data_IF_504788480459
#
_entry.id   IF_504788480459
#
_cell.length_a   1.000
_cell.length_b   1.000
_cell.length_c   1.000
_cell.angle_alpha   90.00
_cell.angle_beta   90.00
_cell.angle_gamma   90.00
#
_symmetry.space_group_name_H-M   'P 1'
#
loop_
_entity.id
_entity.type
_entity.pdbx_description
1 polymer ?
#
# COMPACT_ATOMS: atom_id res chain seq x y z
N UNK A 1 -52.81 -43.51 15.27
CA UNK A 1 -52.92 -42.63 14.35
C UNK A 1 -51.44 -42.83 13.69
N UNK A 2 -51.30 -42.80 12.59
CA UNK A 2 -49.83 -43.10 12.02
C UNK A 2 -49.83 -40.87 11.04
N UNK A 3 -49.08 -40.25 11.30
CA UNK A 3 -48.85 -39.45 10.92
C UNK A 3 -47.02 -39.98 9.64
N UNK A 4 -47.01 -40.27 8.56
CA UNK A 4 -46.31 -40.69 7.48
C UNK A 4 -45.70 -39.25 6.95
N UNK A 5 -44.71 -38.64 6.90
CA UNK A 5 -44.00 -38.20 5.85
C UNK A 5 -44.31 -36.90 5.27
N UNK A 6 -42.99 -35.84 5.71
CA UNK A 6 -42.92 -34.76 4.64
C UNK A 6 -41.40 -35.06 4.38
N UNK A 7 -40.63 -35.20 3.96
CA UNK A 7 -38.81 -35.00 3.12
C UNK A 7 -39.28 -33.99 2.09
N UNK A 8 -38.70 -33.16 2.34
CA UNK A 8 -38.25 -31.96 1.13
C UNK A 8 -37.25 -31.73 1.35
N UNK A 9 -36.28 -31.86 0.65
CA UNK A 9 -35.42 -31.72 -0.70
C UNK A 9 -34.51 -30.89 -0.62
N UNK A 10 -33.19 -31.12 -0.76
CA UNK A 10 -32.12 -30.31 -1.02
C UNK A 10 -32.00 -29.18 -2.52
N UNK A 11 -32.32 -27.81 -1.83
CA UNK A 11 -32.24 -26.75 -2.84
C UNK A 11 -30.39 -26.29 -2.83
N UNK A 12 -29.82 -27.06 -3.38
CA UNK A 12 -28.43 -26.26 -3.63
C UNK A 12 -28.67 -25.48 -5.13
N UNK A 13 -28.39 -24.04 -4.43
CA UNK A 13 -28.25 -23.47 -5.50
C UNK A 13 -27.58 -23.45 -6.25
N UNK A 14 -26.94 -23.77 -7.65
CA UNK A 14 -26.23 -23.56 -8.45
C UNK A 14 -26.18 -22.19 -9.08
N UNK A 15 -25.30 -21.30 -8.24
CA UNK A 15 -24.61 -20.26 -9.11
C UNK A 15 -24.10 -19.95 -10.31
N UNK A 16 -24.91 -20.24 -11.40
CA UNK A 16 -24.41 -20.52 -13.05
C UNK A 16 -23.70 -18.87 -12.73
N UNK A 17 -22.65 -19.67 -13.56
CA UNK A 17 -21.31 -18.24 -13.94
C UNK A 17 -21.98 -17.76 -14.91
N UNK A 18 -22.11 -16.54 -14.56
CA UNK A 18 -22.09 -15.16 -15.70
C UNK A 18 -20.98 -14.48 -16.24
N UNK A 19 -20.51 -15.62 -17.73
CA UNK A 19 -19.73 -15.29 -18.47
C UNK A 19 -19.39 -13.81 -18.72
N UNK A 20 -18.47 -12.91 -17.79
CA UNK A 20 -18.21 -11.45 -17.93
C UNK A 20 -17.16 -11.45 -19.26
N UNK A 21 -17.75 -10.87 -20.20
CA UNK A 21 -16.82 -10.48 -21.24
C UNK A 21 -15.57 -9.63 -20.50
N UNK A 22 -14.52 -10.09 -20.36
CA UNK A 22 -13.65 -9.15 -19.88
C UNK A 22 -13.37 -7.78 -20.89
N UNK A 23 -12.94 -6.63 -20.20
CA UNK A 23 -12.29 -5.48 -21.89
C UNK A 23 -10.65 -5.77 -22.08
N UNK A 24 -10.52 -6.15 -23.03
CA UNK A 24 -9.27 -6.44 -23.56
C UNK A 24 -7.97 -5.23 -22.98
N UNK A 25 -6.93 -6.43 -22.12
CA UNK A 25 -5.71 -5.71 -21.25
C UNK A 25 -6.06 -6.82 -20.08
N UNK A 26 -6.53 -7.60 -19.84
CA UNK A 26 -6.17 -8.78 -18.60
C UNK A 26 -5.65 -9.54 -19.04
N UNK A 27 -3.90 -9.53 -18.27
CA UNK A 27 -3.35 -10.45 -17.64
C UNK A 27 -3.37 -12.25 -17.29
N UNK A 28 -2.99 -12.80 -18.21
CA UNK A 28 -3.82 -14.16 -18.10
C UNK A 28 -3.43 -14.90 -16.59
N UNK A 29 -4.41 -15.18 -16.08
CA UNK A 29 -4.94 -16.13 -14.87
C UNK A 29 -4.23 -16.94 -14.97
N UNK A 30 -2.95 -17.41 -14.47
CA UNK A 30 -2.32 -18.49 -14.76
C UNK A 30 -2.02 -19.14 -13.20
N UNK A 31 -1.50 -17.96 -11.88
CA UNK A 31 -1.30 -18.07 -10.79
C UNK A 31 -1.75 -17.20 -9.58
N UNK A 32 -2.34 -17.68 -8.63
CA UNK A 32 -3.03 -16.43 -7.66
C UNK A 32 -1.88 -15.60 -7.39
N UNK A 33 -2.48 -13.99 -7.01
CA UNK A 33 -1.38 -12.87 -7.04
C UNK A 33 -0.38 -13.53 -5.86
N UNK A 34 1.36 -12.83 -5.82
CA UNK A 34 2.05 -12.97 -4.91
C UNK A 34 1.78 -12.18 -4.20
N UNK A 35 1.43 -12.27 -2.66
CA UNK A 35 1.03 -11.44 -1.36
C UNK A 35 2.47 -11.18 -0.80
N UNK A 36 2.22 -9.66 -0.88
CA UNK A 36 3.83 -8.87 -0.22
C UNK A 36 3.34 -8.10 0.97
N UNK A 37 3.91 -8.07 2.11
CA UNK A 37 3.43 -7.40 2.96
C UNK A 37 4.48 -5.86 3.04
N UNK A 38 3.86 -4.79 3.24
CA UNK A 38 4.38 -3.45 3.15
C UNK A 38 4.18 -3.16 4.13
N UNK A 39 5.58 -3.30 4.78
CA UNK A 39 6.36 -2.32 5.73
C UNK A 39 7.22 -1.33 6.24
N UNK A 40 6.35 -0.07 6.02
CA UNK A 40 6.42 1.44 6.23
C UNK A 40 6.55 1.72 7.78
N UNK A 41 7.03 3.12 7.66
CA UNK A 41 6.59 4.04 8.78
C UNK A 41 5.40 4.63 8.93
N UNK A 42 4.36 4.19 10.03
CA UNK A 42 3.35 4.72 10.31
C UNK A 42 3.38 6.14 10.76
N UNK A 43 3.41 5.43 12.15
CA UNK A 43 3.51 6.92 13.38
C UNK A 43 4.35 7.92 12.91
N UNK A 44 4.22 9.12 12.72
CA UNK A 44 5.43 10.18 13.19
C UNK A 44 6.04 10.39 14.18
N UNK A 45 7.19 10.95 14.16
CA UNK A 45 8.40 11.01 15.14
C UNK A 45 8.78 12.18 15.86
N UNK A 46 7.97 13.32 14.68
CA UNK A 46 7.92 14.66 15.43
C UNK A 46 7.45 15.45 16.62
N UNK A 47 7.54 15.91 17.48
CA UNK A 47 7.02 16.64 18.56
C UNK A 47 5.91 17.12 18.42
N UNK A 48 6.49 18.31 17.63
CA UNK A 48 5.54 19.63 17.27
C UNK A 48 4.23 19.28 16.48
N UNK A 49 2.80 19.50 16.87
CA UNK A 49 1.61 19.28 16.32
C UNK A 49 1.60 19.43 14.88
N UNK A 50 2.02 20.34 14.16
CA UNK A 50 1.81 21.34 12.94
C UNK A 50 2.48 19.45 11.80
N UNK A 51 3.65 19.70 12.39
CA UNK A 51 4.98 19.11 12.03
C UNK A 51 4.32 17.25 12.04
N UNK A 52 3.64 17.09 13.07
CA UNK A 52 3.38 15.72 12.96
C UNK A 52 1.99 15.41 12.48
N UNK A 53 1.15 15.94 11.93
CA UNK A 53 0.04 15.68 10.81
C UNK A 53 0.39 15.72 9.91
N UNK A 54 1.48 16.98 9.48
CA UNK A 54 2.23 16.52 7.88
C UNK A 54 3.03 15.13 7.58
N UNK A 55 3.86 14.79 8.63
CA UNK A 55 4.32 13.63 8.72
C UNK A 55 3.84 11.78 8.49
N UNK A 56 2.66 12.71 9.39
CA UNK A 56 1.59 11.27 9.69
C UNK A 56 1.32 11.07 8.08
N UNK A 57 0.50 12.43 7.43
CA UNK A 57 -0.23 12.14 5.92
C UNK A 57 1.23 11.74 5.04
N UNK A 58 2.26 12.03 5.01
CA UNK A 58 3.36 11.49 4.10
C UNK A 58 3.61 9.83 4.15
N UNK A 59 3.43 9.36 5.71
CA UNK A 59 3.40 8.11 5.76
C UNK A 59 2.54 7.38 5.07
N UNK A 60 1.46 7.99 5.45
CA UNK A 60 0.11 7.29 4.88
C UNK A 60 0.07 7.20 3.19
N UNK A 61 0.41 8.36 2.48
CA UNK A 61 0.58 8.55 1.34
C UNK A 61 1.92 7.65 0.47
N UNK A 62 2.73 7.53 1.37
CA UNK A 62 3.92 6.54 0.97
C UNK A 62 3.55 4.93 0.80
N UNK A 63 3.03 4.44 1.76
CA UNK A 63 2.56 3.22 1.88
C UNK A 63 0.83 3.17 0.93
N UNK A 64 0.50 4.11 0.83
CA UNK A 64 -0.76 4.00 -0.13
C UNK A 64 -0.16 3.98 -1.68
N UNK A 65 0.84 4.25 -2.22
CA UNK A 65 1.94 4.94 -2.97
C UNK A 65 2.34 3.15 -3.48
N UNK A 66 3.09 2.78 -2.38
CA UNK A 66 3.05 1.06 -2.57
C UNK A 66 2.24 0.09 -2.93
N UNK A 67 1.52 0.51 -2.29
CA UNK A 67 0.15 -0.34 -2.64
C UNK A 67 -0.43 -0.36 -4.11
N UNK A 68 -0.17 1.02 -4.67
CA UNK A 68 -0.82 1.04 -6.13
C UNK A 68 0.22 0.72 -7.13
N UNK A 69 1.27 1.09 -6.77
CA UNK A 69 2.37 0.06 -7.33
C UNK A 69 2.37 -1.31 -7.36
N UNK A 70 2.25 -1.73 -6.26
CA UNK A 70 2.09 -3.65 -6.45
C UNK A 70 0.87 -3.64 -6.68
N UNK A 71 -0.25 -3.32 -6.84
CA UNK A 71 -1.19 -3.68 -7.11
C UNK A 71 -1.31 -3.42 -8.99
N UNK A 72 -0.86 -2.34 -10.03
CA UNK A 72 -0.37 -2.21 -10.94
C UNK A 72 0.53 -3.19 -11.16
N UNK A 73 1.07 -3.98 -10.86
CA UNK A 73 2.01 -5.01 -11.47
C UNK A 73 1.53 -6.69 -11.09
N UNK A 74 0.03 -6.61 -10.29
CA UNK A 74 -0.73 -7.93 -10.37
C UNK A 74 -0.24 -8.56 -8.97
N UNK A 75 0.49 -7.89 -7.93
CA UNK A 75 0.51 -8.09 -6.93
C UNK A 75 -0.44 -7.88 -5.94
N UNK A 76 -0.93 -8.35 -4.61
CA UNK A 76 -1.86 -8.51 -3.96
C UNK A 76 -0.46 -7.63 -2.78
N UNK A 77 -1.19 -6.28 -2.50
CA UNK A 77 -0.43 -5.48 -1.41
C UNK A 77 -1.20 -5.60 0.35
N UNK A 78 -0.34 -6.01 1.25
CA UNK A 78 -0.96 -6.08 2.39
C UNK A 78 -0.47 -5.16 3.38
N UNK A 79 -0.97 -4.28 3.07
CA UNK A 79 -0.54 -2.28 4.61
C UNK A 79 -1.62 -2.99 5.70
N UNK A 80 -1.22 -3.55 6.60
CA UNK A 80 -2.18 -3.55 7.89
C UNK A 80 -2.24 -2.24 8.42
N UNK A 81 -1.38 -1.56 8.41
CA UNK A 81 -1.34 -0.31 9.56
C UNK A 81 -1.88 0.87 8.53
N UNK A 82 -2.21 0.79 7.34
CA UNK A 82 -3.82 1.29 6.69
C UNK A 82 -4.99 1.07 6.74
N UNK A 83 -5.14 -0.79 7.01
CA UNK A 83 -6.32 -0.71 7.19
C UNK A 83 -6.89 -0.99 8.19
N UNK A 84 -6.23 -1.66 9.73
CA UNK A 84 -6.67 -1.76 10.54
C UNK A 84 -6.96 -0.15 11.45
N UNK A 85 -6.23 0.71 10.85
CA UNK A 85 -6.14 2.01 11.56
C UNK A 85 -7.20 3.07 10.90
N UNK A 86 -8.05 2.61 10.29
CA UNK A 86 -9.18 3.23 9.89
C UNK A 86 -10.71 3.05 10.94
N UNK A 87 -10.52 1.40 11.59
CA UNK A 87 -11.25 1.40 13.21
C UNK A 87 -10.74 1.03 14.19
N UNK A 88 -9.86 0.62 14.01
CA UNK A 88 -8.43 0.51 15.46
C UNK A 88 -7.90 1.75 15.62
N UNK A 89 -8.15 2.84 17.05
CA UNK A 89 -7.23 3.72 17.20
C UNK A 89 -5.68 3.72 17.42
N UNK A 90 -4.97 3.82 16.99
CA UNK A 90 -3.66 3.64 17.75
C UNK A 90 -3.38 4.38 18.37
N UNK A 91 -4.00 5.42 19.10
CA UNK A 91 -3.76 6.20 20.23
C UNK A 91 -4.30 5.20 21.61
N UNK A 92 -4.85 4.53 21.37
CA UNK A 92 -5.31 3.69 22.20
C UNK A 92 -4.37 1.88 22.52
N UNK A 93 -3.71 1.90 23.49
CA UNK A 93 -3.02 0.92 23.75
C UNK A 93 -3.45 -0.51 23.59
N UNK A 94 -4.29 -1.01 23.73
CA UNK A 94 -5.50 -2.38 23.71
C UNK A 94 -5.78 -2.45 22.13
N UNK A 95 -6.49 -1.31 21.58
CA UNK A 95 -6.20 -1.30 19.98
C UNK A 95 -5.02 -1.30 19.60
N UNK A 96 -4.35 -0.87 19.56
CA UNK A 96 -2.81 -0.87 18.97
C UNK A 96 -2.41 -2.18 19.22
N UNK A 97 -2.27 -2.60 20.28
CA UNK A 97 -1.52 -4.24 20.58
C UNK A 97 -2.58 -5.31 19.65
N UNK A 98 -3.89 -4.77 19.26
CA UNK A 98 -4.91 -5.71 18.70
C UNK A 98 -4.26 -5.61 16.80
N UNK A 99 -4.31 -4.67 16.44
CA UNK A 99 -3.86 -4.06 15.25
C UNK A 99 -2.63 -4.58 14.59
N UNK A 100 -1.49 -4.37 15.85
CA UNK A 100 -0.14 -4.98 15.79
C UNK A 100 -0.86 -6.79 15.41
N UNK A 101 -1.30 -7.01 16.12
CA UNK A 101 -1.20 -8.85 16.35
C UNK A 101 -2.04 -8.92 15.03
N UNK A 102 -2.72 -8.61 14.96
CA UNK A 102 -3.42 -8.61 13.15
C UNK A 102 -2.45 -8.26 12.48
N UNK A 103 -2.00 -7.26 12.30
CA UNK A 103 -0.72 -7.04 11.27
C UNK A 103 0.29 -8.37 11.09
N UNK A 104 0.40 -9.29 12.55
CA UNK A 104 1.53 -10.19 12.13
C UNK A 104 1.09 -11.13 11.80
N UNK A 105 -0.18 -11.67 11.71
CA UNK A 105 -1.15 -12.76 11.11
C UNK A 105 -1.27 -12.55 9.52
N UNK A 106 -0.94 -11.14 9.36
CA UNK A 106 -1.01 -10.67 7.87
C UNK A 106 0.21 -10.63 6.98
N UNK A 107 1.41 -10.94 8.02
CA UNK A 107 2.90 -11.24 7.72
C UNK A 107 3.09 -12.28 7.73
N UNK A 108 2.89 -12.92 8.41
CA UNK A 108 2.77 -14.61 7.83
C UNK A 108 1.97 -15.39 6.65
N UNK A 109 1.01 -14.61 6.50
CA UNK A 109 0.10 -15.40 5.48
C UNK A 109 0.60 -14.38 4.23
N UNK A 110 2.00 -12.98 4.58
CA UNK A 110 2.21 -12.86 2.93
C UNK A 110 3.76 -13.75 2.65
N UNK A 111 3.94 -13.77 0.74
CA UNK A 111 4.47 -14.48 0.18
C UNK A 111 6.34 -14.02 0.72
N UNK A 112 6.31 -12.34 0.70
CA UNK A 112 7.02 -11.49 1.01
C UNK A 112 7.12 -10.09 1.86
N UNK A 113 7.96 -9.65 2.85
CA UNK A 113 7.99 -8.77 3.07
C UNK A 113 9.13 -7.49 2.30
N UNK A 114 8.37 -6.47 2.01
CA UNK A 114 8.86 -5.11 1.10
C UNK A 114 9.14 -4.17 1.91
N UNK A 115 10.03 -3.43 2.24
CA UNK A 115 10.35 -2.57 3.63
C UNK A 115 10.46 -1.35 2.56
N UNK A 116 9.65 0.35 2.92
CA UNK A 116 9.76 1.24 1.95
C UNK A 116 10.13 2.49 3.02
N UNK A 117 11.38 2.99 3.08
CA UNK A 117 11.21 4.32 3.53
C UNK A 117 12.94 4.49 3.69
N UNK A 118 13.15 5.37 4.02
CA UNK A 118 15.24 5.74 4.75
C UNK A 118 15.14 4.96 6.25
N UNK A 119 14.17 5.33 7.04
CA UNK A 119 14.52 5.13 8.61
C UNK A 119 13.62 3.90 8.83
N UNK A 120 14.11 2.86 9.67
CA UNK A 120 13.27 1.43 10.33
C UNK A 120 12.48 2.14 11.78
N UNK A 121 11.51 1.88 11.82
CA UNK A 121 10.68 2.36 12.83
C UNK A 121 10.97 1.25 13.67
N UNK A 122 10.43 1.59 14.97
CA UNK A 122 10.49 0.10 16.09
C UNK A 122 9.18 -0.98 15.71
N UNK A 123 7.92 0.03 14.76
CA UNK A 123 7.22 -1.27 14.46
C UNK A 123 7.48 -2.20 13.69
N UNK A 124 8.62 -1.46 12.50
CA UNK A 124 9.05 -2.06 11.32
C UNK A 124 10.08 -2.75 11.53
N UNK A 125 10.96 -2.49 12.40
CA UNK A 125 12.11 -3.42 12.82
C UNK A 125 11.31 -4.73 13.93
N UNK A 126 10.02 -4.51 14.60
CA UNK A 126 9.70 -5.60 14.99
C UNK A 126 8.98 -6.80 13.92
N UNK A 127 8.55 -6.17 12.88
CA UNK A 127 7.91 -6.65 11.57
C UNK A 127 8.83 -7.62 10.86
N UNK A 128 10.15 -6.86 10.56
CA UNK A 128 11.52 -7.34 9.68
C UNK A 128 12.12 -8.54 10.64
N UNK A 129 11.82 -8.60 12.05
CA UNK A 129 12.42 -9.63 13.42
C UNK A 129 11.45 -10.68 12.74
N UNK A 130 10.14 -10.66 12.42
CA UNK A 130 9.27 -11.67 12.38
C UNK A 130 9.41 -12.38 10.97
N UNK A 131 9.76 -11.45 10.18
CA UNK A 131 10.22 -11.88 8.68
C UNK A 131 11.31 -12.76 8.61
N UNK A 132 12.21 -12.55 9.30
CA UNK A 132 13.83 -13.26 9.50
C UNK A 132 13.35 -14.79 10.19
N UNK A 133 12.39 -14.23 11.36
CA UNK A 133 12.33 -15.53 11.93
C UNK A 133 11.51 -16.49 11.12
N UNK A 134 10.37 -16.12 10.11
CA UNK A 134 9.44 -17.11 9.34
C UNK A 134 10.27 -17.62 8.22
N UNK A 135 11.84 -17.13 7.84
CA UNK A 135 12.33 -17.48 6.50
C UNK A 135 11.74 -16.77 5.46
N UNK A 136 11.19 -15.47 5.49
CA UNK A 136 10.34 -14.81 4.56
C UNK A 136 11.49 -14.60 3.55
N UNK A 137 11.40 -13.87 2.48
CA UNK A 137 12.37 -13.08 2.09
C UNK A 137 11.86 -11.62 2.06
N UNK A 138 12.93 -10.59 2.09
CA UNK A 138 13.02 -9.15 2.75
C UNK A 138 13.78 -8.21 1.93
N UNK A 139 13.00 -7.25 1.37
CA UNK A 139 13.25 -5.99 0.58
C UNK A 139 13.45 -4.97 0.57
N UNK A 140 14.39 -4.12 0.99
CA UNK A 140 14.61 -3.13 1.09
C UNK A 140 14.20 -2.16 -0.27
N UNK A 141 13.17 -1.31 -0.18
CA UNK A 141 13.32 0.12 -1.44
C UNK A 141 13.50 1.05 -0.82
N UNK A 142 13.68 1.72 -1.80
CA UNK A 142 13.70 3.20 -1.47
C UNK A 142 12.23 3.90 -1.57
N UNK A 143 11.73 5.02 -1.11
CA UNK A 143 10.36 5.67 -1.33
C UNK A 143 9.61 5.68 -2.61
N UNK A 144 8.81 5.05 -2.38
CA UNK A 144 7.99 4.93 -3.36
C UNK A 144 7.88 5.68 -5.28
N UNK A 145 8.07 7.11 -3.99
CA UNK A 145 7.89 7.98 -5.37
C UNK A 145 9.13 8.00 -6.11
N UNK A 146 10.74 7.78 -5.30
CA UNK A 146 11.88 7.76 -6.06
C UNK A 146 12.18 6.00 -6.60
N UNK A 147 11.31 4.92 -6.74
CA UNK A 147 10.81 3.96 -7.65
C UNK A 147 10.60 4.27 -8.86
N UNK A 148 9.16 5.63 -8.71
CA UNK A 148 8.74 5.76 -9.72
C UNK A 148 9.32 6.75 -10.98
N UNK A 149 10.25 7.30 -10.13
CA UNK A 149 11.39 8.46 -10.92
C UNK A 149 12.31 7.63 -11.69
N UNK A 150 12.94 6.50 -11.24
CA UNK A 150 14.04 5.97 -11.91
C UNK A 150 13.38 5.10 -12.77
N UNK A 151 11.97 4.50 -12.85
CA UNK A 151 11.31 3.70 -13.70
C UNK A 151 11.14 4.69 -15.07
N UNK A 152 11.08 5.73 -14.74
CA UNK A 152 10.87 7.17 -15.39
C UNK A 152 12.15 7.12 -16.73
N UNK A 153 12.66 7.64 -15.81
CA UNK A 153 14.32 7.61 -16.08
C UNK A 153 15.12 6.93 -17.22
N UNK A 154 14.77 5.63 -16.48
CA UNK A 154 14.96 3.91 -17.45
C UNK A 154 14.39 4.20 -18.35
N UNK A 155 13.40 4.16 -18.84
CA UNK A 155 11.95 4.29 -19.66
C UNK A 155 12.76 5.52 -20.36
N UNK A 156 12.73 6.89 -20.39
CA UNK A 156 13.21 7.87 -21.14
C UNK A 156 14.49 7.76 -22.08
N UNK A 157 15.30 7.05 -20.62
CA UNK A 157 16.32 6.66 -21.43
C UNK A 157 16.73 5.30 -22.60
N UNK A 158 16.03 4.64 -21.91
CA UNK A 158 15.47 3.81 -23.54
C UNK A 158 14.91 4.15 -24.38
N UNK A 159 14.21 4.85 -24.63
CA UNK A 159 13.46 5.31 -25.62
C UNK A 159 13.45 6.59 -25.71
N UNK A 160 14.09 7.43 -25.85
CA UNK A 160 15.00 8.83 -26.43
C UNK A 160 13.67 9.58 -25.98
N UNK A 161 13.01 10.27 -24.86
CA UNK A 161 11.57 10.77 -24.90
C UNK A 161 12.77 11.89 -23.93
N UNK A 162 12.63 12.87 -24.49
CA UNK A 162 12.88 14.05 -23.61
C UNK A 162 12.04 14.54 -22.52
N UNK A 163 12.84 14.30 -21.16
CA UNK A 163 12.48 14.58 -19.77
C UNK A 163 11.86 16.44 -19.61
N UNK A 164 10.79 16.76 -20.40
CA UNK A 164 10.49 18.20 -20.38
C UNK A 164 10.59 18.97 -18.39
N UNK A 165 11.53 19.82 -18.37
CA UNK A 165 12.43 20.35 -16.90
C UNK A 165 11.14 21.15 -16.86
N UNK A 166 10.14 21.10 -16.06
CA UNK A 166 9.33 21.68 -15.20
C UNK A 166 9.39 22.89 -13.99
N UNK A 167 10.77 22.92 -14.22
CA UNK A 167 11.27 23.62 -12.96
C UNK A 167 11.93 25.06 -13.11
N UNK A 168 11.43 25.76 -14.12
CA UNK A 168 11.75 27.46 -14.06
C UNK A 168 10.50 28.82 -14.73
N UNK A 169 9.39 27.86 -15.11
CA UNK A 169 8.25 29.12 -15.25
C UNK A 169 7.55 29.41 -14.14
N UNK A 170 7.44 29.07 -12.68
CA UNK A 170 6.46 29.54 -12.13
C UNK A 170 7.42 30.69 -10.35
N UNK A 171 8.58 30.75 -11.14
CA UNK A 171 9.33 31.90 -10.34
C UNK A 171 9.30 33.04 -10.54
N UNK A 172 9.22 33.50 -12.10
CA UNK A 172 8.96 34.80 -12.60
C UNK A 172 7.66 35.58 -12.73
N UNK A 173 6.35 34.97 -11.96
CA UNK A 173 5.27 34.97 -11.72
C UNK A 173 4.97 36.29 -10.70
N UNK A 174 6.03 36.30 -9.84
CA UNK A 174 6.20 36.73 -8.28
C UNK A 174 6.67 37.75 -8.11
N UNK A 175 7.54 37.93 -9.02
CA UNK A 175 8.30 39.18 -8.76
C UNK A 175 7.57 40.56 -9.85
N UNK A 176 7.24 40.56 -10.42
CA UNK A 176 6.66 41.75 -11.19
C UNK A 176 4.77 42.61 -10.22
N UNK A 177 4.71 41.85 -9.10
CA UNK A 177 3.27 42.85 -8.90
C UNK A 177 4.12 43.48 -7.45
N UNK A 178 5.21 43.64 -6.97
CA UNK A 178 5.52 44.91 -5.97
C UNK A 178 6.64 45.86 -6.44
N UNK A 179 5.96 46.69 -7.89
CA UNK A 179 6.46 48.27 -8.19
C UNK A 179 5.56 48.67 -9.20
N UNK A 180 4.46 48.94 -8.58
CA UNK A 180 3.61 49.94 -9.29
C UNK A 180 2.53 50.22 -8.29
N UNK A 181 2.33 51.62 -7.48
CA UNK A 181 1.03 51.99 -7.11
C UNK A 181 2.04 53.24 -6.00
N UNK A 182 1.98 54.01 -6.37
CA UNK A 182 2.31 55.96 -6.18
C UNK A 182 1.60 55.53 -4.78
#
# INVERSE_FOLDING_TARGET
>A
MKAERMNMANATAKIGGSKEARPPGGFPLASAPKKIFICSPYRPTANDPPCRKTQMEANIQRAKTACRILATMGVLPLAPHLYFTQFLKDEDAQERATGIRFGMEWLEAADEVWVFGETISEGMAAEIKRAHELKKPVCNLPEPGRMVELLLKRLSEQYHIPMEDKTKEQQEAAESEKDNGE
#
